data_IF_811984837309
#
_entry.id   IF_811984837309
#
_cell.length_a   1.000
_cell.length_b   1.000
_cell.length_c   1.000
_cell.angle_alpha   90.00
_cell.angle_beta   90.00
_cell.angle_gamma   90.00
#
_symmetry.space_group_name_H-M   'P 1'
#
loop_
_entity.id
_entity.type
_entity.pdbx_description
1 polymer ?
#
# COMPACT_ATOMS: atom_id res chain seq x y z
N UNK A 1 4.23 33.25 39.77
CA UNK A 1 3.29 32.59 39.63
C UNK A 1 2.26 32.60 38.32
N UNK A 2 2.94 32.31 37.41
CA UNK A 2 2.45 30.31 36.05
C UNK A 2 1.32 31.34 35.53
N UNK A 3 2.17 30.46 34.06
CA UNK A 3 3.35 29.94 33.69
C UNK A 3 2.69 30.53 31.99
N UNK A 4 3.96 30.60 30.90
CA UNK A 4 3.78 29.83 29.69
C UNK A 4 2.88 28.85 29.84
N UNK A 5 1.85 28.50 28.54
CA UNK A 5 1.42 26.95 28.03
C UNK A 5 0.87 27.68 26.88
N UNK A 6 1.75 28.01 25.95
CA UNK A 6 1.72 25.98 25.07
C UNK A 6 0.69 26.21 23.84
N UNK A 7 1.28 26.92 22.40
CA UNK A 7 1.01 26.37 21.16
C UNK A 7 0.59 25.75 21.23
N UNK A 8 -1.46 25.48 20.82
CA UNK A 8 -1.89 24.77 20.18
C UNK A 8 -1.65 24.74 18.70
N UNK A 9 -0.29 24.48 18.31
CA UNK A 9 0.16 23.65 17.46
C UNK A 9 -0.79 22.77 16.72
N UNK A 10 -1.48 22.49 15.98
CA UNK A 10 -1.52 20.85 15.66
C UNK A 10 -0.30 19.93 15.64
N UNK A 11 -0.59 19.00 16.21
CA UNK A 11 0.29 18.03 16.47
C UNK A 11 0.55 17.34 14.95
N UNK A 12 0.59 17.67 14.03
CA UNK A 12 1.19 16.94 12.90
C UNK A 12 2.22 15.83 13.47
N UNK A 13 1.56 14.82 13.93
CA UNK A 13 2.80 13.60 14.06
C UNK A 13 2.38 12.96 12.64
N UNK A 14 3.85 13.12 12.13
CA UNK A 14 3.75 12.47 11.05
C UNK A 14 3.68 10.71 10.81
N UNK A 15 2.09 11.17 10.30
CA UNK A 15 1.39 9.76 10.16
C UNK A 15 1.02 9.62 8.55
N UNK A 16 1.72 10.91 7.30
CA UNK A 16 1.29 10.60 6.41
C UNK A 16 1.92 9.72 5.41
N UNK A 17 3.08 9.41 5.82
CA UNK A 17 4.12 8.50 5.22
C UNK A 17 3.98 6.96 5.58
N UNK A 18 3.05 6.34 4.95
CA UNK A 18 3.40 5.21 5.19
C UNK A 18 4.48 4.63 4.44
N UNK A 19 6.12 3.58 4.82
CA UNK A 19 6.53 3.24 3.86
C UNK A 19 6.37 2.81 2.79
N UNK A 20 7.24 2.41 1.55
CA UNK A 20 7.26 1.94 0.43
C UNK A 20 6.40 0.50 0.73
N UNK A 21 6.80 -0.46 1.30
CA UNK A 21 6.93 -1.47 1.73
C UNK A 21 4.98 -1.80 2.63
N UNK A 22 4.78 -0.84 3.54
CA UNK A 22 3.63 -0.94 3.71
C UNK A 22 2.47 -0.42 3.03
N UNK A 23 2.79 0.59 1.86
CA UNK A 23 1.70 0.86 0.53
C UNK A 23 2.08 -1.19 -0.27
N UNK A 24 2.77 -1.05 -0.85
CA UNK A 24 2.64 -2.03 -1.40
C UNK A 24 1.62 -3.48 -0.82
N UNK A 25 2.40 -3.56 0.14
CA UNK A 25 1.32 -4.60 1.61
C UNK A 25 -0.03 -4.25 1.30
N UNK A 26 -0.55 -2.81 1.68
CA UNK A 26 -1.78 -2.48 1.52
C UNK A 26 -2.23 -2.66 -0.25
N UNK A 27 -1.98 -2.23 -0.94
CA UNK A 27 -2.14 -2.50 -2.21
C UNK A 27 -2.38 -4.06 -2.99
N UNK A 28 -1.20 -5.05 -2.34
CA UNK A 28 -1.61 -6.29 -2.08
C UNK A 28 -2.74 -6.77 -1.64
N UNK A 29 -3.35 -6.53 -0.69
CA UNK A 29 -4.81 -7.16 0.11
C UNK A 29 -6.01 -6.32 -1.12
N UNK A 30 -5.58 -5.33 -1.39
CA UNK A 30 -6.86 -4.69 -2.25
C UNK A 30 -6.44 -5.70 -3.38
N UNK A 31 -5.37 -5.78 -4.24
CA UNK A 31 -6.09 -6.67 -5.67
C UNK A 31 -6.20 -7.91 -5.25
N UNK A 32 -5.88 -8.42 -3.93
CA UNK A 32 -6.30 -10.45 -3.67
C UNK A 32 -8.11 -9.75 -3.25
N UNK A 33 -8.82 -9.42 -2.67
CA UNK A 33 -10.04 -8.65 -2.62
C UNK A 33 -10.92 -8.23 -4.33
N UNK A 34 -10.44 -7.75 -4.70
CA UNK A 34 -10.42 -7.55 -6.25
C UNK A 34 -10.70 -8.99 -7.32
N UNK A 35 -9.90 -9.41 -6.72
CA UNK A 35 -9.73 -10.92 -7.52
C UNK A 35 -10.78 -11.68 -6.66
N UNK A 36 -10.92 -11.36 -5.56
CA UNK A 36 -12.45 -12.15 -5.22
C UNK A 36 -13.78 -12.20 -5.60
N UNK A 37 -14.02 -10.47 -6.16
CA UNK A 37 -15.19 -9.94 -6.67
C UNK A 37 -14.78 -10.57 -8.52
N UNK A 38 -13.81 -10.62 -8.66
CA UNK A 38 -13.80 -10.67 -10.26
C UNK A 38 -12.42 -11.50 -10.48
N UNK A 39 -12.82 -13.09 -10.28
CA UNK A 39 -11.66 -14.08 -10.46
C UNK A 39 -11.32 -14.15 -12.24
N UNK A 40 -11.83 -13.25 -12.76
CA UNK A 40 -11.71 -13.43 -14.05
C UNK A 40 -10.50 -12.42 -14.52
N UNK A 41 -9.98 -11.71 -13.69
CA UNK A 41 -9.26 -10.65 -13.96
C UNK A 41 -8.08 -11.09 -13.69
N UNK A 42 -6.98 -10.62 -15.08
CA UNK A 42 -5.34 -11.37 -14.47
C UNK A 42 -4.87 -10.70 -13.38
N UNK A 43 -3.98 -11.21 -12.66
CA UNK A 43 -3.56 -10.93 -11.27
C UNK A 43 -2.60 -9.91 -11.40
N UNK A 44 -1.48 -10.22 -12.00
CA UNK A 44 -0.20 -9.36 -12.48
C UNK A 44 -0.45 -7.87 -13.35
N UNK A 45 -1.66 -8.05 -14.09
CA UNK A 45 -2.31 -7.14 -14.40
C UNK A 45 -2.82 -6.51 -13.58
N UNK A 46 -3.83 -6.72 -12.96
CA UNK A 46 -4.03 -5.74 -11.89
C UNK A 46 -3.08 -5.11 -10.78
N UNK A 47 -2.22 -5.72 -10.44
CA UNK A 47 -1.42 -5.76 -9.55
C UNK A 47 -0.45 -4.48 -10.42
N UNK A 48 0.13 -4.49 -11.09
CA UNK A 48 0.73 -3.85 -12.53
C UNK A 48 0.18 -2.09 -12.37
N UNK A 49 -1.27 -2.10 -12.36
CA UNK A 49 -1.92 -1.00 -12.56
C UNK A 49 -2.09 -0.23 -11.37
N UNK A 50 -2.58 -0.97 -9.78
CA UNK A 50 -2.82 -0.68 -8.52
C UNK A 50 -1.30 0.17 -8.17
N UNK A 51 -0.22 -0.61 -8.67
CA UNK A 51 1.42 -0.03 -8.20
C UNK A 51 1.42 1.55 -9.14
N UNK A 52 1.29 1.18 -10.04
CA UNK A 52 1.20 2.19 -10.97
C UNK A 52 0.58 3.31 -10.43
N UNK A 53 -0.62 3.18 -10.66
CA UNK A 53 -1.39 4.51 -9.77
C UNK A 53 -1.34 4.62 -8.72
N UNK A 54 -0.15 4.26 -7.92
CA UNK A 54 0.22 4.49 -6.86
C UNK A 54 1.70 5.28 -7.05
N UNK A 55 2.42 5.28 -7.77
CA UNK A 55 3.54 6.02 -8.48
C UNK A 55 4.66 4.77 -7.87
N UNK A 56 4.39 3.93 -7.50
CA UNK A 56 5.61 2.26 -7.41
C UNK A 56 6.06 2.03 -8.00
N UNK A 57 7.20 1.88 -8.44
CA UNK A 57 7.84 0.90 -9.52
C UNK A 57 8.76 -0.01 -8.30
N UNK A 58 7.71 -1.05 -9.24
CA UNK A 58 8.69 -2.46 -9.16
C UNK A 58 9.47 -2.44 -10.11
N UNK A 59 10.64 -4.01 -10.07
CA UNK A 59 11.13 -4.89 -11.10
C UNK A 59 10.12 -6.40 -11.39
N UNK A 60 10.95 -7.12 -12.52
CA UNK A 60 9.67 -7.80 -12.42
C UNK A 60 9.69 -9.49 -11.22
N UNK A 61 11.22 -9.17 -10.76
CA UNK A 61 10.80 -9.86 -9.56
C UNK A 61 10.44 -9.94 -8.78
N UNK A 62 10.51 -8.52 -8.18
CA UNK A 62 9.37 -8.11 -7.07
C UNK A 62 7.92 -7.96 -7.39
N UNK A 63 7.47 -7.74 -8.56
CA UNK A 63 6.43 -7.77 -8.92
C UNK A 63 5.69 -9.41 -8.86
N UNK A 64 6.69 -10.43 -9.21
CA UNK A 64 6.10 -11.93 -9.05
C UNK A 64 6.34 -12.34 -8.08
N UNK A 65 7.26 -11.74 -7.20
CA UNK A 65 7.21 -11.97 -5.52
C UNK A 65 6.05 -11.37 -4.65
N UNK A 66 5.66 -10.17 -4.88
CA UNK A 66 4.39 -9.88 -4.58
C UNK A 66 2.86 -10.83 -5.09
N UNK A 67 3.01 -10.84 -6.26
CA UNK A 67 2.07 -11.64 -6.74
C UNK A 67 1.68 -13.30 -6.59
N UNK A 68 2.87 -13.67 -6.07
CA UNK A 68 3.31 -14.92 -5.19
C UNK A 68 2.18 -14.57 -4.12
N UNK A 69 2.70 -13.86 -3.10
CA UNK A 69 1.91 -13.75 -2.12
C UNK A 69 0.65 -13.66 -2.17
N UNK A 70 0.27 -12.93 -2.98
CA UNK A 70 -1.30 -12.90 -3.47
C UNK A 70 -1.93 -14.44 -3.79
N UNK A 71 -1.09 -14.62 -4.24
CA UNK A 71 -1.58 -16.29 -5.10
C UNK A 71 -1.71 -17.31 -3.98
N UNK A 72 -1.25 -17.27 -2.83
CA UNK A 72 -0.65 -18.16 -2.06
C UNK A 72 -1.82 -17.86 -0.50
N UNK A 73 -2.63 -16.56 -0.58
CA UNK A 73 -3.48 -16.01 0.12
C UNK A 73 -2.62 -15.66 1.62
N UNK A 74 -1.57 -15.65 1.89
CA UNK A 74 -0.92 -15.33 3.11
C UNK A 74 -1.20 -13.24 3.37
#
# INVERSE_FOLDING_TARGET
MTGDAELNEPVQDGSNDATREQKIAGLARQVAADLVLHPEQNLVTVLVQRLSDAGITVDEDELMAIAGTIALGD
#
